data_IF_743994628705
#
_entry.id   IF_743994628705
#
_cell.length_a   1.000
_cell.length_b   1.000
_cell.length_c   1.000
_cell.angle_alpha   90.00
_cell.angle_beta   90.00
_cell.angle_gamma   90.00
#
_symmetry.space_group_name_H-M   'P 1'
#
loop_
_entity.id
_entity.type
_entity.pdbx_description
1 polymer ?
#
# COMPACT_ATOMS: atom_id res chain seq x y z
N UNK A 1 -7.71 -33.96 25.44
CA UNK A 1 -6.88 -33.89 24.10
C UNK A 1 -7.07 -33.47 23.59
N UNK A 2 -6.16 -32.42 23.02
CA UNK A 2 -5.66 -30.89 22.35
C UNK A 2 -6.19 -31.07 21.26
N UNK A 3 -6.94 -29.97 20.83
CA UNK A 3 -7.27 -29.69 19.45
C UNK A 3 -6.09 -29.47 18.71
N UNK A 4 -5.76 -30.59 17.45
CA UNK A 4 -5.07 -30.19 17.00
C UNK A 4 -5.40 -29.21 15.62
N UNK A 5 -6.02 -28.39 15.80
CA UNK A 5 -6.27 -27.16 14.78
C UNK A 5 -5.04 -27.48 13.55
N UNK A 6 -5.11 -27.63 12.24
CA UNK A 6 -3.48 -27.14 11.63
C UNK A 6 -3.71 -25.82 11.45
N UNK A 7 -2.00 -25.53 11.55
CA UNK A 7 -1.90 -24.13 12.14
C UNK A 7 -2.37 -23.10 10.74
N UNK A 8 -2.92 -21.73 11.34
CA UNK A 8 -3.47 -20.70 10.86
C UNK A 8 -2.61 -20.42 9.16
N UNK A 9 -3.04 -20.14 8.38
CA UNK A 9 -2.08 -19.28 7.24
C UNK A 9 -1.94 -18.27 7.91
N UNK A 10 -0.57 -17.47 7.87
CA UNK A 10 -0.03 -15.94 7.74
C UNK A 10 -0.30 -15.23 6.87
N UNK A 11 -0.45 -14.01 7.41
CA UNK A 11 -0.82 -12.97 6.69
C UNK A 11 0.17 -11.62 7.35
N UNK A 12 1.04 -11.09 6.25
CA UNK A 12 2.16 -10.08 6.58
C UNK A 12 1.45 -8.68 6.12
N UNK A 13 1.35 -7.32 6.91
CA UNK A 13 0.48 -6.21 6.99
C UNK A 13 1.27 -4.93 7.11
N UNK A 14 1.37 -4.41 5.83
CA UNK A 14 2.41 -3.16 6.25
C UNK A 14 1.95 -1.56 6.27
N UNK A 15 1.96 -0.94 6.93
CA UNK A 15 1.43 0.53 6.89
C UNK A 15 -0.07 0.14 7.93
N UNK A 16 0.07 -0.53 8.77
CA UNK A 16 -1.32 -1.69 9.36
C UNK A 16 -2.10 -0.88 10.51
N UNK A 17 -1.13 0.02 10.71
CA UNK A 17 -1.91 1.36 11.92
C UNK A 17 -3.23 1.76 11.68
N UNK A 18 -3.26 2.15 10.55
CA UNK A 18 -4.61 2.85 10.02
C UNK A 18 -5.05 3.05 8.44
N UNK A 19 -6.28 3.30 8.38
CA UNK A 19 -6.67 3.15 6.75
C UNK A 19 -6.70 2.10 6.09
N UNK A 20 -6.06 1.94 4.77
CA UNK A 20 -6.51 0.73 3.97
C UNK A 20 -5.63 -0.36 4.29
N UNK A 21 -4.67 -0.16 4.95
CA UNK A 21 -3.46 -1.04 5.86
C UNK A 21 -4.37 -1.80 6.67
N UNK A 22 -4.98 -0.79 8.16
CA UNK A 22 -5.75 -1.63 8.83
C UNK A 22 -7.00 -2.21 8.48
N UNK A 23 -7.83 -2.13 7.58
CA UNK A 23 -8.68 -2.71 6.40
C UNK A 23 -8.62 -3.84 6.17
N UNK A 24 -7.16 -4.05 5.09
CA UNK A 24 -7.05 -5.00 4.84
C UNK A 24 -6.37 -6.41 6.26
N UNK A 25 -5.75 -5.99 7.52
CA UNK A 25 -5.50 -6.74 8.24
C UNK A 25 -6.80 -7.14 8.73
N UNK A 26 -8.04 -6.46 8.89
CA UNK A 26 -8.90 -6.99 9.42
C UNK A 26 -9.72 -8.17 8.72
N UNK A 27 -9.21 -8.04 7.12
CA UNK A 27 -10.13 -8.93 6.20
C UNK A 27 -9.37 -10.14 6.48
N UNK A 28 -7.91 -9.86 6.30
CA UNK A 28 -7.38 -10.79 6.37
C UNK A 28 -7.46 -11.99 7.90
N UNK A 29 -7.53 -10.90 8.68
CA UNK A 29 -8.14 -11.45 10.47
C UNK A 29 -9.51 -12.84 10.17
N UNK A 30 -10.78 -12.01 9.54
CA UNK A 30 -11.90 -12.24 9.23
C UNK A 30 -11.59 -13.48 8.30
N UNK A 31 -11.06 -13.33 7.17
CA UNK A 31 -10.30 -14.77 6.47
C UNK A 31 -9.63 -16.23 6.86
N UNK A 32 -9.21 -16.04 8.51
CA UNK A 32 -8.98 -16.92 8.92
C UNK A 32 -6.89 -17.03 9.01
N UNK A 33 -6.23 -15.99 8.86
CA UNK A 33 -4.97 -15.70 9.10
C UNK A 33 -4.98 -15.22 9.87
N UNK A 34 -3.48 -15.46 10.93
CA UNK A 34 -2.76 -14.85 11.49
C UNK A 34 -1.80 -13.86 11.38
N UNK A 35 -1.42 -13.23 11.69
CA UNK A 35 -1.25 -11.76 11.90
C UNK A 35 0.61 -11.29 11.61
N UNK A 36 1.42 -11.04 11.10
CA UNK A 36 2.58 -9.69 11.46
C UNK A 36 2.04 -8.42 11.02
N UNK A 37 1.69 -7.30 11.38
CA UNK A 37 1.55 -5.98 11.39
C UNK A 37 2.39 -5.15 11.67
N UNK A 38 2.88 -4.41 10.86
CA UNK A 38 4.01 -3.23 10.64
C UNK A 38 3.17 -1.64 10.49
N UNK A 39 4.00 -0.95 11.10
CA UNK A 39 3.71 0.63 10.71
C UNK A 39 4.98 1.03 11.43
N UNK A 40 5.69 2.30 10.97
CA UNK A 40 6.31 3.15 11.75
C UNK A 40 5.80 3.93 12.70
N UNK A 41 4.16 4.08 12.75
CA UNK A 41 3.68 5.04 13.89
C UNK A 41 2.63 4.85 13.76
N UNK A 42 1.54 5.41 15.02
CA UNK A 42 -0.24 5.53 15.01
C UNK A 42 -0.29 4.26 16.22
N UNK A 43 -1.80 3.98 16.10
CA UNK A 43 -1.96 3.21 17.12
C UNK A 43 -2.03 1.50 16.80
N UNK A 44 -0.63 1.49 16.08
CA UNK A 44 -0.81 -0.20 15.93
C UNK A 44 -1.19 -1.12 16.93
N UNK A 45 -0.91 -1.09 18.25
CA UNK A 45 -1.64 -2.26 18.91
C UNK A 45 -2.74 -1.41 19.23
N UNK A 46 -3.05 -0.65 19.79
CA UNK A 46 -4.61 -0.58 18.84
C UNK A 46 -5.36 -1.83 17.66
N UNK A 47 -4.66 -1.65 16.60
CA UNK A 47 -5.12 -2.63 15.90
C UNK A 47 -5.17 -3.98 16.02
N UNK A 48 -4.02 -4.49 16.75
CA UNK A 48 -3.31 -5.75 17.14
C UNK A 48 -4.66 -6.16 17.87
N UNK A 49 -5.00 -5.38 18.73
CA UNK A 49 -6.07 -5.83 19.95
C UNK A 49 -7.36 -6.08 19.53
N UNK A 50 -7.84 -4.73 18.32
CA UNK A 50 -8.93 -5.18 17.36
C UNK A 50 -8.89 -6.87 16.12
N UNK A 51 -7.83 -7.03 15.91
CA UNK A 51 -7.70 -8.18 14.82
C UNK A 51 -7.45 -8.91 15.91
N UNK A 52 -7.05 -9.52 17.59
CA UNK A 52 -7.07 -10.59 18.83
C UNK A 52 -8.16 -10.68 18.49
N UNK A 53 -8.96 -9.95 19.08
CA UNK A 53 -10.48 -9.77 19.70
C UNK A 53 -11.16 -10.60 18.55
N UNK A 54 -11.14 -10.82 17.32
CA UNK A 54 -11.75 -11.75 16.34
C UNK A 54 -11.13 -12.86 16.43
N UNK A 55 -10.23 -13.24 16.84
CA UNK A 55 -9.39 -14.75 16.93
C UNK A 55 -8.26 -14.73 15.91
N UNK A 56 -7.81 -13.87 16.23
CA UNK A 56 -6.48 -13.81 15.15
C UNK A 56 -4.80 -14.03 16.19
N UNK A 57 -3.88 -15.04 16.03
CA UNK A 57 -2.92 -14.19 16.61
C UNK A 57 -2.11 -12.77 15.92
N UNK A 58 -1.49 -12.08 16.29
CA UNK A 58 -1.06 -11.48 16.25
C UNK A 58 0.15 -10.54 16.80
N UNK A 59 1.36 -10.50 15.87
CA UNK A 59 2.65 -9.74 15.98
C UNK A 59 2.99 -8.45 15.61
N UNK A 60 2.94 -7.83 16.87
CA UNK A 60 2.57 -5.59 16.10
C UNK A 60 4.32 -5.76 16.04
N UNK A 61 4.65 -5.01 15.43
CA UNK A 61 5.93 -4.35 14.83
C UNK A 61 6.47 -3.41 14.67
N UNK A 62 6.61 -1.99 15.73
CA UNK A 62 6.90 -1.14 15.06
C UNK A 62 7.89 -0.67 14.51
N UNK A 63 8.03 -0.62 12.54
CA UNK A 63 9.02 -0.68 11.89
C UNK A 63 9.06 0.63 10.89
N UNK A 64 10.47 1.00 11.22
CA UNK A 64 10.32 2.04 9.67
C UNK A 64 10.55 1.20 8.63
N UNK A 65 10.24 1.51 7.59
CA UNK A 65 10.08 0.23 6.82
C UNK A 65 11.20 1.54 5.34
N UNK A 66 11.24 1.93 5.56
CA UNK A 66 12.38 3.61 4.91
C UNK A 66 13.61 2.68 5.37
N UNK A 67 13.62 2.12 6.19
CA UNK A 67 15.34 1.37 6.39
C UNK A 67 15.69 0.01 6.46
N UNK A 68 16.82 -0.60 6.33
CA UNK A 68 17.09 -2.22 6.61
C UNK A 68 16.99 -2.61 7.70
N UNK A 69 17.37 -1.67 8.54
CA UNK A 69 16.83 -2.56 10.16
C UNK A 69 15.23 -2.54 10.48
N UNK A 70 14.28 -1.73 9.91
CA UNK A 70 12.92 -1.61 10.17
C UNK A 70 12.83 -3.36 9.28
N UNK A 71 12.72 -3.45 8.08
CA UNK A 71 12.48 -4.30 7.32
C UNK A 71 12.99 -5.75 7.86
N UNK A 72 14.94 -5.43 8.15
CA UNK A 72 14.92 -6.60 9.40
C UNK A 72 14.41 -7.07 10.49
N UNK A 73 13.30 -5.89 11.31
CA UNK A 73 13.02 -5.99 12.50
C UNK A 73 11.77 -7.14 12.17
N UNK A 74 11.07 -6.34 10.86
CA UNK A 74 9.85 -7.12 10.45
C UNK A 74 9.86 -8.50 9.87
N UNK A 75 10.85 -9.16 9.22
CA UNK A 75 11.37 -10.23 8.83
C UNK A 75 12.01 -10.87 10.20
N UNK A 76 12.72 -10.67 11.01
CA UNK A 76 12.70 -11.06 12.72
C UNK A 76 11.50 -11.75 13.54
N UNK A 77 10.21 -10.82 13.40
CA UNK A 77 8.89 -11.30 13.95
C UNK A 77 8.48 -12.27 13.09
N UNK A 78 9.00 -12.37 11.52
CA UNK A 78 8.13 -13.38 10.70
C UNK A 78 8.80 -14.66 11.46
N UNK A 79 9.75 -14.50 11.83
CA UNK A 79 10.72 -15.95 12.05
C UNK A 79 10.60 -17.39 11.42
N UNK A 80 10.69 -16.78 9.93
CA UNK A 80 10.57 -17.91 9.18
C UNK A 80 9.77 -18.83 8.57
N UNK A 81 8.59 -18.13 9.48
CA UNK A 81 6.76 -18.60 9.20
C UNK A 81 6.61 -18.51 7.60
N UNK A 82 5.86 -19.60 6.72
CA UNK A 82 5.74 -19.17 5.97
C UNK A 82 4.60 -18.10 5.58
N UNK A 83 4.96 -17.24 5.00
CA UNK A 83 3.72 -16.42 4.37
C UNK A 83 3.10 -16.54 3.39
N UNK A 84 1.67 -16.54 3.59
CA UNK A 84 0.74 -17.19 2.46
C UNK A 84 0.03 -15.67 1.73
N UNK A 85 0.16 -14.88 3.09
CA UNK A 85 -0.02 -13.52 2.07
C UNK A 85 0.51 -12.69 2.47
N UNK A 86 0.93 -11.44 1.39
CA UNK A 86 1.54 -10.19 1.68
C UNK A 86 0.98 -8.95 1.25
N UNK A 87 0.71 -8.51 2.35
CA UNK A 87 0.28 -6.99 2.06
C UNK A 87 1.17 -5.72 1.78
N UNK A 88 1.71 -5.41 0.78
CA UNK A 88 2.57 -3.95 0.67
C UNK A 88 1.81 -3.23 0.76
N UNK A 89 1.75 -2.57 1.69
CA UNK A 89 0.82 -1.05 1.91
C UNK A 89 1.00 -0.05 2.72
N UNK A 90 2.31 -0.28 2.85
CA UNK A 90 2.99 0.94 3.91
C UNK A 90 3.54 2.38 2.28
N UNK A 91 2.97 3.48 3.39
CA UNK A 91 3.63 4.54 1.91
C UNK A 91 3.60 5.66 2.51
N UNK A 92 4.33 6.60 2.19
CA UNK A 92 3.88 7.91 2.43
C UNK A 92 3.78 8.93 1.12
N UNK A 93 3.41 9.81 1.31
CA UNK A 93 2.99 11.19 0.70
C UNK A 93 3.70 12.13 0.75
N UNK A 94 4.29 12.99 -0.19
CA UNK A 94 4.84 14.29 0.30
C UNK A 94 3.99 15.11 -0.62
N UNK A 95 3.36 16.18 -0.01
CA UNK A 95 3.04 17.95 -0.83
C UNK A 95 3.89 19.09 -0.88
N UNK A 96 4.02 19.54 -1.24
CA UNK A 96 4.36 20.81 -1.87
C UNK A 96 5.70 21.07 -3.07
N UNK A 97 6.33 22.02 -3.77
CA UNK A 97 7.20 22.02 -4.63
C UNK A 97 8.41 21.17 -4.32
N UNK A 98 8.59 20.68 -5.25
CA UNK A 98 9.98 19.48 -5.15
C UNK A 98 10.90 20.41 -4.32
N UNK A 99 11.49 21.51 -4.69
CA UNK A 99 12.43 22.31 -4.51
C UNK A 99 12.33 23.44 -2.99
N UNK A 100 10.79 23.09 -2.59
CA UNK A 100 10.32 23.68 -1.27
C UNK A 100 10.51 22.68 -0.18
N UNK A 101 10.77 21.46 -0.30
CA UNK A 101 10.91 21.02 0.94
C UNK A 101 12.71 20.38 0.89
N UNK A 102 13.35 19.78 2.15
CA UNK A 102 14.38 19.18 2.43
C UNK A 102 14.65 17.78 1.34
N UNK A 103 15.24 17.79 1.10
CA UNK A 103 15.77 16.39 0.28
C UNK A 103 15.69 15.32 1.20
N UNK A 104 15.26 15.23 2.21
CA UNK A 104 15.57 13.82 2.94
C UNK A 104 14.48 13.55 3.15
N UNK A 105 13.01 14.54 2.97
CA UNK A 105 11.74 13.87 2.87
C UNK A 105 11.36 13.30 1.70
N UNK A 106 11.70 13.96 0.24
CA UNK A 106 11.61 13.47 -0.82
C UNK A 106 12.45 11.85 -0.58
N UNK A 107 13.38 11.64 -0.21
CA UNK A 107 14.27 10.65 -0.06
C UNK A 107 13.92 9.16 0.91
N UNK A 108 12.77 10.17 2.16
CA UNK A 108 11.77 8.89 2.63
C UNK A 108 10.94 8.51 2.30
N UNK A 109 10.64 9.30 1.07
CA UNK A 109 9.12 8.63 0.52
C UNK A 109 9.91 7.97 -0.69
N UNK A 110 11.06 7.85 -1.77
CA UNK A 110 11.29 7.28 -2.30
C UNK A 110 11.63 5.57 -1.52
N UNK A 111 12.49 5.69 0.04
CA UNK A 111 12.91 4.87 0.39
C UNK A 111 11.93 4.45 1.37
N UNK A 112 10.62 4.52 1.73
CA UNK A 112 9.57 3.86 2.11
C UNK A 112 8.28 2.84 0.90
N UNK A 113 8.63 3.63 0.14
CA UNK A 113 7.25 3.33 -1.15
C UNK A 113 8.13 2.80 -2.29
N UNK A 114 9.49 2.67 -2.44
CA UNK A 114 10.53 1.75 -3.03
C UNK A 114 11.13 1.05 -2.90
N UNK A 115 11.69 1.54 -1.85
CA UNK A 115 13.18 0.64 -1.19
C UNK A 115 12.68 -0.25 -0.22
N UNK A 116 12.07 -0.44 0.45
CA UNK A 116 11.75 -0.70 1.80
C UNK A 116 10.52 -1.96 1.26
N UNK A 117 9.92 -1.07 -0.28
CA UNK A 117 8.81 -2.32 -0.66
C UNK A 117 9.05 -3.19 -1.71
N UNK A 118 10.69 -3.23 -2.27
CA UNK A 118 11.05 -3.94 -2.83
C UNK A 118 12.22 -5.02 -1.93
N UNK A 119 12.43 -4.30 -0.93
CA UNK A 119 13.65 -5.78 -0.05
C UNK A 119 12.24 -6.27 0.62
N UNK A 120 11.45 -6.04 1.34
CA UNK A 120 10.36 -7.12 1.51
C UNK A 120 9.81 -8.13 0.80
N UNK A 121 9.26 -7.36 -0.50
CA UNK A 121 8.87 -7.98 -1.62
C UNK A 121 9.95 -9.27 -2.23
N UNK A 122 10.95 -9.07 -2.25
CA UNK A 122 12.23 -9.67 -2.76
C UNK A 122 12.07 -10.91 -1.73
N UNK A 123 12.42 -10.41 -0.57
CA UNK A 123 12.51 -11.98 0.63
C UNK A 123 11.23 -12.51 0.97
N UNK A 124 10.43 -12.06 0.96
CA UNK A 124 9.10 -12.91 0.95
C UNK A 124 8.63 -13.84 -0.28
N UNK A 125 8.70 -12.66 -1.36
CA UNK A 125 8.61 -13.23 -2.67
C UNK A 125 9.27 -14.45 -3.40
N UNK A 126 10.68 -14.36 -2.40
CA UNK A 126 11.55 -15.74 -3.28
C UNK A 126 11.01 -17.14 -2.04
N UNK A 127 10.39 -16.52 -1.22
CA UNK A 127 10.46 -17.60 -0.31
C UNK A 127 8.79 -18.28 -0.48
N UNK A 128 7.93 -17.30 -1.22
CA UNK A 128 6.40 -18.06 -2.01
C UNK A 128 6.87 -18.67 -2.92
N UNK A 129 7.69 -18.22 -4.12
CA UNK A 129 8.12 -18.58 -5.25
C UNK A 129 8.53 -20.11 -5.01
N UNK A 130 9.37 -20.32 -4.04
CA UNK A 130 10.11 -21.73 -3.60
C UNK A 130 8.82 -23.02 -2.99
N UNK A 131 8.22 -22.35 -2.44
CA UNK A 131 7.26 -22.99 -1.95
C UNK A 131 5.85 -23.22 -2.89
N UNK A 132 6.17 -22.47 -4.18
CA UNK A 132 5.23 -22.84 -5.41
C UNK A 132 4.00 -22.29 -4.42
N UNK A 133 3.34 -20.97 -3.66
CA UNK A 133 2.46 -20.94 -3.11
C UNK A 133 2.70 -19.26 -2.61
N UNK A 134 1.63 -18.67 -2.70
CA UNK A 134 1.21 -17.46 -2.32
C UNK A 134 0.35 -16.21 -3.31
N UNK A 135 0.25 -15.38 -2.45
CA UNK A 135 -0.50 -13.76 -2.68
C UNK A 135 0.26 -12.86 -2.39
N UNK A 136 0.55 -11.78 -3.15
CA UNK A 136 0.75 -10.92 -2.64
C UNK A 136 0.20 -9.47 -3.29
N UNK A 137 -0.22 -8.63 -2.28
CA UNK A 137 -1.02 -7.33 -2.64
C UNK A 137 -0.12 -6.07 -2.56
N UNK A 138 -0.08 -5.32 -3.47
CA UNK A 138 0.90 -4.58 -3.82
C UNK A 138 -0.18 -3.19 -3.64
N UNK A 139 0.10 -2.01 -3.03
CA UNK A 139 -0.70 -0.67 -3.27
C UNK A 139 0.44 -0.02 -3.85
N UNK A 140 -0.45 0.23 -5.21
CA UNK A 140 0.04 1.40 -5.49
C UNK A 140 -1.14 2.45 -5.58
N UNK A 141 -0.80 3.19 -6.85
CA UNK A 141 -2.27 4.46 -6.89
C UNK A 141 -2.57 5.08 -8.33
N UNK A 142 -3.75 5.51 -8.58
CA UNK A 142 -4.31 6.11 -10.09
C UNK A 142 -3.10 7.37 -9.85
N UNK A 143 -2.41 7.86 -8.89
CA UNK A 143 -0.98 9.18 -8.48
C UNK A 143 -0.19 8.54 -9.60
N UNK A 144 0.24 7.49 -9.69
CA UNK A 144 1.70 6.37 -10.75
C UNK A 144 1.14 6.68 -11.99
N UNK A 145 -0.03 7.38 -12.49
CA UNK A 145 -0.77 7.49 -13.94
C UNK A 145 -0.52 8.66 -14.39
N UNK A 146 -0.02 9.52 -13.74
CA UNK A 146 -0.27 10.85 -14.27
C UNK A 146 1.10 11.35 -13.65
N UNK A 147 1.75 12.50 -14.32
CA UNK A 147 2.61 13.42 -13.64
C UNK A 147 1.80 14.32 -12.51
N UNK A 148 2.39 14.23 -11.15
CA UNK A 148 2.29 14.91 -10.14
C UNK A 148 2.60 16.34 -9.85
N UNK A 149 2.73 17.14 -10.41
CA UNK A 149 2.41 18.56 -9.67
C UNK A 149 2.50 18.82 -8.15
N UNK A 150 3.24 19.39 -7.49
CA UNK A 150 3.35 19.79 -6.17
C UNK A 150 2.94 18.20 -5.37
N UNK A 151 3.44 16.79 -5.72
CA UNK A 151 3.83 15.98 -5.44
C UNK A 151 4.69 14.93 -5.96
N UNK A 152 5.49 15.57 -6.46
CA UNK A 152 6.48 15.01 -8.34
C UNK A 152 7.30 13.53 -7.83
N UNK A 153 7.47 13.65 -5.95
CA UNK A 153 8.08 12.42 -5.81
C UNK A 153 7.41 11.27 -5.88
N UNK A 154 5.94 11.55 -4.99
CA UNK A 154 5.08 10.59 -5.12
C UNK A 154 4.46 9.72 -5.65
N UNK A 155 4.40 10.78 -7.17
CA UNK A 155 3.10 10.09 -8.25
C UNK A 155 4.57 9.11 -8.98
N UNK A 156 6.01 9.83 -8.84
CA UNK A 156 7.01 9.01 -9.54
C UNK A 156 6.96 7.55 -8.68
N UNK A 157 7.02 7.94 -7.56
CA UNK A 157 7.10 6.16 -6.79
C UNK A 157 5.65 5.32 -6.81
N UNK A 158 4.52 5.82 -6.93
CA UNK A 158 3.83 5.11 -7.46
C UNK A 158 3.50 4.25 -9.26
N UNK A 159 4.24 5.24 -9.91
CA UNK A 159 4.14 4.79 -11.57
C UNK A 159 5.02 3.93 -11.14
N UNK A 160 6.33 3.75 -10.52
CA UNK A 160 7.51 2.56 -10.32
C UNK A 160 6.58 1.27 -9.97
N UNK A 161 5.92 1.83 -8.53
CA UNK A 161 5.37 0.25 -7.87
C UNK A 161 4.46 -0.14 -8.91
N UNK A 162 3.45 0.95 -9.93
CA UNK A 162 2.45 0.29 -10.61
C UNK A 162 3.22 -0.55 -11.56
N UNK A 163 3.98 0.08 -12.21
CA UNK A 163 4.46 -0.56 -13.30
C UNK A 163 5.76 -1.88 -13.06
N UNK A 164 5.94 -2.06 -11.52
CA UNK A 164 6.75 -3.08 -10.91
C UNK A 164 5.76 -4.33 -10.85
N UNK A 165 4.65 -3.91 -10.40
CA UNK A 165 3.69 -5.24 -9.76
C UNK A 165 3.22 -5.86 -10.82
N UNK A 166 3.08 -5.18 -12.44
CA UNK A 166 2.76 -6.32 -13.23
C UNK A 166 3.62 -6.77 -14.28
N UNK A 167 5.51 -6.44 -13.80
CA UNK A 167 6.47 -7.04 -14.49
C UNK A 167 6.65 -8.40 -13.63
N UNK A 168 6.37 -8.30 -12.09
CA UNK A 168 6.73 -9.12 -11.03
C UNK A 168 5.53 -10.51 -11.37
N UNK A 169 4.23 -9.45 -11.56
CA UNK A 169 3.27 -10.87 -11.92
C UNK A 169 3.19 -11.76 -12.97
N UNK A 170 3.99 -10.74 -14.04
CA UNK A 170 4.30 -12.03 -15.51
C UNK A 170 5.59 -12.50 -15.12
N UNK A 171 6.96 -12.46 -14.51
CA UNK A 171 7.75 -13.39 -13.77
C UNK A 171 7.49 -14.45 -12.78
N UNK A 172 6.22 -14.31 -12.12
CA UNK A 172 5.34 -15.28 -11.18
C UNK A 172 4.44 -16.19 -11.61
N UNK A 173 4.15 -15.62 -12.52
CA UNK A 173 2.91 -16.75 -13.31
C UNK A 173 2.66 -18.27 -13.43
N UNK A 174 4.03 -18.56 -13.57
CA UNK A 174 4.19 -20.48 -13.59
C UNK A 174 4.62 -20.71 -12.29
N UNK A 175 4.09 -19.90 -11.14
CA UNK A 175 4.83 -20.24 -9.73
C UNK A 175 4.03 -20.62 -8.71
N UNK A 176 2.53 -20.68 -8.82
CA UNK A 176 1.68 -20.16 -7.82
C UNK A 176 1.48 -19.21 -7.11
N UNK A 177 2.49 -18.23 -7.39
CA UNK A 177 1.98 -16.83 -6.87
C UNK A 177 1.69 -15.98 -7.56
N UNK A 178 0.19 -15.72 -6.66
CA UNK A 178 -0.03 -14.22 -7.64
C UNK A 178 0.06 -12.73 -7.08
N UNK A 179 0.00 -12.16 -8.01
CA UNK A 179 0.17 -10.11 -7.98
C UNK A 179 -0.76 -9.77 -7.90
N UNK A 180 -1.15 -8.67 -7.18
CA UNK A 180 -2.44 -7.91 -7.34
C UNK A 180 -1.91 -6.52 -6.86
N UNK A 181 -1.96 -5.49 -7.72
CA UNK A 181 -1.94 -4.17 -7.64
C UNK A 181 -3.20 -3.54 -7.07
N UNK A 182 -3.62 -2.92 -5.96
CA UNK A 182 -4.27 -2.05 -5.59
C UNK A 182 -4.00 -0.78 -5.85
N UNK A 183 -4.60 -0.13 -6.72
CA UNK A 183 -4.88 1.58 -7.08
C UNK A 183 -5.87 2.43 -6.93
N UNK A 184 -5.39 2.48 -5.34
CA UNK A 184 -6.49 3.60 -4.59
C UNK A 184 -6.66 4.96 -5.23
N UNK A 185 -7.26 5.68 -5.58
CA UNK A 185 -7.96 7.54 -5.94
C UNK A 185 -7.90 7.91 -4.58
N UNK A 186 -8.00 9.31 -4.30
CA UNK A 186 -8.56 9.63 -2.60
C UNK A 186 -9.14 9.13 -1.46
N UNK A 187 -9.00 9.19 -0.67
CA UNK A 187 -9.13 8.04 0.39
C UNK A 187 -9.32 8.62 1.57
N UNK A 188 -9.84 8.56 2.27
CA UNK A 188 -10.16 9.06 3.79
C UNK A 188 -9.46 8.57 4.61
N UNK A 189 -7.85 8.76 4.89
CA UNK A 189 -7.34 8.92 5.92
C UNK A 189 -6.33 9.48 6.43
N UNK A 190 -4.74 8.91 7.32
CA UNK A 190 -4.49 10.58 7.43
C UNK A 190 -3.34 10.37 6.36
N UNK A 191 -3.63 10.33 5.31
CA UNK A 191 -2.25 10.34 4.28
C UNK A 191 -2.09 11.65 4.07
N UNK A 192 -3.12 12.51 3.53
CA UNK A 192 -3.26 14.14 3.34
C UNK A 192 -2.51 15.33 4.12
N UNK A 193 -2.88 14.81 5.67
CA UNK A 193 -2.09 15.17 7.27
C UNK A 193 -0.74 14.75 6.82
N UNK A 194 -0.61 13.55 7.10
CA UNK A 194 0.92 13.46 7.04
C UNK A 194 1.77 13.67 5.41
N UNK A 195 0.69 13.61 4.64
CA UNK A 195 1.72 14.57 3.46
C UNK A 195 1.84 15.67 3.60
N UNK A 196 1.17 17.08 4.25
CA UNK A 196 1.11 18.06 4.83
C UNK A 196 0.61 19.07 3.41
N UNK A 197 -0.97 18.25 2.76
CA UNK A 197 -1.75 18.96 1.75
C UNK A 197 -3.38 19.16 2.43
N UNK A 198 -3.25 19.36 3.41
CA UNK A 198 -4.62 19.31 4.15
C UNK A 198 -5.33 21.04 3.62
N UNK A 199 -4.56 21.78 3.11
CA UNK A 199 -5.05 22.76 2.31
C UNK A 199 -5.15 22.99 0.68
N UNK A 200 -5.05 21.71 0.10
CA UNK A 200 -5.14 21.50 -1.08
C UNK A 200 -6.68 21.26 -1.49
N UNK A 201 -7.00 21.52 -2.98
CA UNK A 201 -8.04 20.46 -3.53
C UNK A 201 -8.60 18.97 -2.74
N UNK A 202 -7.25 18.60 -3.56
CA UNK A 202 -7.53 16.83 -3.78
C UNK A 202 -7.72 16.40 -2.12
N UNK A 203 -7.06 17.33 -1.26
CA UNK A 203 -7.30 16.80 0.48
C UNK A 203 -8.50 17.03 0.56
N UNK A 204 -9.75 18.70 0.59
CA UNK A 204 -10.96 18.35 0.84
C UNK A 204 -11.65 17.91 0.14
N UNK A 205 -11.85 17.56 -1.32
CA UNK A 205 -12.42 17.38 -2.09
C UNK A 205 -13.50 15.55 -1.42
N UNK A 206 -13.83 14.73 -2.55
CA UNK A 206 -14.77 13.44 -2.03
C UNK A 206 -13.98 12.49 -2.44
N UNK A 207 -13.75 11.40 -0.82
CA UNK A 207 -12.34 10.48 -1.01
C UNK A 207 -13.90 9.43 -0.69
N UNK A 208 -13.22 8.53 -1.03
CA UNK A 208 -13.61 7.05 -1.02
C UNK A 208 -13.10 6.57 0.86
N UNK A 209 -14.08 5.35 0.84
CA UNK A 209 -13.94 4.98 2.21
C UNK A 209 -12.71 4.32 2.01
N UNK A 210 -11.87 3.85 3.45
CA UNK A 210 -10.92 2.85 3.28
C UNK A 210 -11.18 1.67 3.53
N UNK A 211 -12.44 1.04 3.84
CA UNK A 211 -13.06 -0.38 3.90
C UNK A 211 -13.34 -1.12 2.76
N UNK A 212 -14.31 0.35 1.68
CA UNK A 212 -14.27 0.04 0.58
C UNK A 212 -13.45 -0.41 -0.21
N UNK A 213 -11.95 0.50 -0.57
CA UNK A 213 -11.17 0.59 -1.20
C UNK A 213 -9.94 -1.17 -1.02
N UNK A 214 -9.93 -1.21 0.30
CA UNK A 214 -9.51 -2.38 1.08
C UNK A 214 -10.49 -3.88 0.77
N UNK A 215 -11.67 -3.61 0.89
CA UNK A 215 -12.58 -5.17 -0.06
C UNK A 215 -12.78 -4.87 -1.14
N UNK A 216 -12.08 -4.56 -2.09
CA UNK A 216 -12.38 -4.06 -3.45
C UNK A 216 -10.74 -4.96 -3.59
N UNK A 217 -9.90 -4.31 -3.15
CA UNK A 217 -8.34 -5.19 -3.15
C UNK A 217 -8.64 -6.44 -2.71
N UNK A 218 -9.07 -6.72 -1.91
CA UNK A 218 -8.55 -7.97 -1.10
C UNK A 218 -9.54 -8.72 -2.05
N UNK A 219 -10.59 -8.67 -2.47
CA UNK A 219 -11.35 -9.55 -3.19
C UNK A 219 -10.83 -9.95 -4.68
N UNK A 220 -10.12 -8.60 -5.41
CA UNK A 220 -9.28 -9.18 -6.40
C UNK A 220 -8.19 -9.67 -6.43
N UNK A 221 -7.57 -9.42 -5.25
CA UNK A 221 -6.16 -10.44 -4.62
C UNK A 221 -6.62 -11.83 -4.69
N UNK A 222 -8.13 -12.32 -3.70
CA UNK A 222 -8.75 -13.44 -3.83
C UNK A 222 -9.00 -14.01 -5.11
N UNK A 223 -9.37 -13.49 -6.46
CA UNK A 223 -9.39 -14.11 -7.58
C UNK A 223 -8.14 -13.99 -8.62
N UNK A 224 -7.27 -13.10 -7.76
CA UNK A 224 -6.30 -13.65 -9.02
C UNK A 224 -5.78 -12.42 -9.61
N UNK A 225 -7.34 -11.61 -9.41
CA UNK A 225 -6.77 -10.06 -10.81
C UNK A 225 -5.85 -9.49 -11.02
N UNK A 226 -5.20 -8.96 -12.13
CA UNK A 226 -3.73 -8.29 -12.03
C UNK A 226 -3.43 -6.96 -11.29
N UNK A 227 -4.95 -6.66 -11.27
CA UNK A 227 -4.95 -5.04 -10.92
C UNK A 227 -6.61 -4.73 -10.38
N UNK A 228 -6.68 -3.54 -9.68
CA UNK A 228 -7.87 -2.98 -9.40
C UNK A 228 -8.07 -1.85 -9.14
N UNK A 229 -9.13 -0.71 -10.16
CA UNK A 229 -8.85 0.41 -9.62
C UNK A 229 -10.16 1.02 -8.80
N UNK A 230 -9.62 1.75 -7.67
CA UNK A 230 -10.82 1.89 -6.44
C UNK A 230 -11.69 2.85 -7.48
N UNK A 231 -12.80 3.16 -7.45
CA UNK A 231 -13.84 4.16 -7.44
C UNK A 231 -14.21 4.22 -9.35
N UNK A 232 -15.69 4.24 -9.63
CA UNK A 232 -15.84 4.39 -11.08
C UNK A 232 -15.41 5.63 -11.86
N UNK A 233 -15.18 6.99 -11.05
CA UNK A 233 -14.65 8.16 -11.71
C UNK A 233 -12.90 7.92 -11.91
N UNK A 234 -12.09 7.29 -11.07
CA UNK A 234 -11.15 6.77 -11.07
C UNK A 234 -11.12 5.93 -12.28
N UNK A 235 -11.48 4.98 -12.30
CA UNK A 235 -11.50 3.94 -13.62
C UNK A 235 -11.62 4.84 -15.08
N UNK A 236 -12.03 5.61 -14.96
CA UNK A 236 -12.56 6.38 -16.21
C UNK A 236 -11.13 7.20 -16.46
N UNK A 237 -11.21 8.18 -15.29
CA UNK A 237 -9.73 9.14 -15.25
C UNK A 237 -8.58 8.18 -15.92
N UNK A 238 -8.53 6.92 -14.72
CA UNK A 238 -7.11 6.18 -15.77
C UNK A 238 -6.89 5.22 -17.05
N UNK A 239 -8.34 5.59 -17.51
CA UNK A 239 -8.52 4.96 -19.09
C UNK A 239 -8.13 6.07 -20.23
N UNK A 240 -8.27 7.30 -19.29
CA UNK A 240 -8.07 8.60 -20.22
C UNK A 240 -6.87 9.10 -20.42
N UNK A 241 -5.40 8.66 -19.46
CA UNK A 241 -4.37 9.09 -19.10
C UNK A 241 -3.82 8.59 -20.55
N UNK A 242 -3.78 7.54 -21.47
CA UNK A 242 -2.98 7.23 -22.47
C UNK A 242 -3.30 8.13 -23.13
N UNK A 243 -4.00 9.20 -23.60
CA UNK A 243 -4.99 10.13 -24.48
C UNK A 243 -4.85 11.55 -24.14
N UNK A 244 -4.39 11.85 -23.20
CA UNK A 244 -3.97 12.92 -22.69
C UNK A 244 -2.38 13.37 -22.74
N UNK A 245 -1.90 14.76 -23.38
CA UNK A 245 -0.76 14.91 -23.04
C UNK A 245 -0.24 15.45 -21.46
N UNK A 246 0.50 14.22 -21.51
CA UNK A 246 1.46 15.07 -20.11
C UNK A 246 1.65 16.17 -19.39
N UNK A 247 1.80 16.91 -20.49
CA UNK A 247 1.75 18.48 -19.67
C UNK A 247 0.61 19.23 -19.45
N UNK A 248 -0.30 18.48 -19.99
CA UNK A 248 -1.55 19.05 -19.79
C UNK A 248 -2.16 18.18 -18.08
N UNK A 249 -1.83 16.89 -18.30
CA UNK A 249 -2.40 16.43 -16.54
C UNK A 249 -1.49 16.86 -16.12
N UNK A 250 -0.24 17.38 -16.07
CA UNK A 250 0.79 18.02 -14.94
C UNK A 250 -0.18 19.25 -14.38
N UNK A 251 -0.42 20.25 -15.89
CA UNK A 251 -1.50 21.21 -15.34
C UNK A 251 -2.25 21.57 -14.58
N UNK A 252 -3.50 20.02 -14.89
CA UNK A 252 -4.47 19.69 -14.24
C UNK A 252 -4.63 19.11 -12.38
N UNK A 253 -3.42 18.53 -12.61
CA UNK A 253 -2.91 17.97 -11.24
C UNK A 253 -2.11 19.43 -10.48
N UNK A 254 -1.66 20.39 -11.42
CA UNK A 254 -1.29 21.52 -10.28
C UNK A 254 -2.04 22.10 -9.18
N UNK A 255 -3.65 22.22 -10.39
CA UNK A 255 -4.50 22.97 -9.79
C UNK A 255 -5.20 22.57 -8.42
N UNK A 256 -5.37 21.25 -8.47
CA UNK A 256 -6.01 20.29 -7.70
C UNK A 256 -5.09 20.40 -6.09
N UNK A 257 -3.49 20.23 -6.36
CA UNK A 257 -2.43 19.60 -5.39
C UNK A 257 -1.44 21.05 -5.02
N UNK A 258 -1.89 22.15 -5.37
CA UNK A 258 -1.60 23.72 -5.05
C UNK A 258 -1.47 23.73 -3.84
N UNK A 259 -0.19 24.30 -2.86
CA UNK A 259 -0.88 24.64 -1.79
C UNK A 259 -1.73 25.65 -1.36
N UNK A 260 -3.18 25.73 -0.65
CA UNK A 260 -3.87 26.82 -0.65
C UNK A 260 -5.04 26.38 -1.65
N UNK A 261 -4.90 25.55 -2.58
CA UNK A 261 -5.84 25.40 -3.77
C UNK A 261 -7.15 25.11 -3.14
N UNK A 262 -7.31 24.92 -1.84
CA UNK A 262 -8.72 24.21 -1.14
C UNK A 262 -9.67 25.94 -1.47
N UNK A 263 -8.79 27.26 -1.18
CA UNK A 263 -9.43 28.24 -0.84
C UNK A 263 -10.25 28.59 -2.05
N UNK A 264 -10.28 28.24 -2.94
CA UNK A 264 -11.12 28.61 -4.53
C UNK A 264 -11.95 28.06 -5.03
#
# INVERSE_FOLDING_TARGET
MASIHPPRPLAVVTGASSGIGRELAQLAALDGHDLVIAADQGPLEEAARALRAVGAEVDAVEADLSTSFGVDKLMLAIDGRPVDLLVANAGHGLGHGFLDKPFTQARHVIDTNVTGTLDLLHRIGRAMRQRQRGRILITGSIAGLTPGSFQAVYNASKAFIDSFSFALRNELQDTGVTVTCLMPGATDTHFFERADMLDTQVATGEKASPAEVAKLGYEAMKNGEDHVVAGWKNKLSAALTNIVPDSVLAEQHRRTAEPGSARH
#
